data_IF_185503448145
#
_entry.id   IF_185503448145
#
_cell.length_a   1.000
_cell.length_b   1.000
_cell.length_c   1.000
_cell.angle_alpha   90.00
_cell.angle_beta   90.00
_cell.angle_gamma   90.00
#
_symmetry.space_group_name_H-M   'P 1'
#
loop_
_entity.id
_entity.type
_entity.pdbx_description
1 polymer ?
#
# COMPACT_ATOMS: atom_id res chain seq x y z
N UNK A 1 -4.07 66.26 1.14
CA UNK A 1 -4.79 65.14 1.31
C UNK A 1 -3.94 64.46 -0.14
N UNK A 2 -2.93 63.82 0.44
CA UNK A 2 -2.60 62.79 -1.00
C UNK A 2 -2.31 61.09 -0.57
N UNK A 3 -3.59 60.80 -1.69
CA UNK A 3 -3.48 59.31 -1.95
C UNK A 3 -2.85 58.64 -1.95
N UNK A 4 -2.24 57.83 -1.11
CA UNK A 4 -1.30 56.29 -1.46
C UNK A 4 -2.32 55.15 -2.49
N UNK A 5 -1.77 54.86 -3.45
CA UNK A 5 -1.95 54.12 -4.19
C UNK A 5 -1.37 52.97 -3.75
N UNK A 6 -2.23 52.10 -3.31
CA UNK A 6 -1.51 50.92 -3.39
C UNK A 6 -1.10 50.21 -4.62
N UNK A 7 -0.09 49.61 -4.48
CA UNK A 7 0.78 49.05 -5.54
C UNK A 7 0.78 47.47 -5.49
N UNK A 8 0.06 46.78 -4.51
CA UNK A 8 0.35 45.70 -3.83
C UNK A 8 -0.55 44.34 -4.53
N UNK A 9 -1.14 44.88 -6.07
CA UNK A 9 -1.69 43.92 -6.49
C UNK A 9 -1.11 42.78 -7.70
N UNK A 10 -0.04 42.70 -7.98
CA UNK A 10 0.75 42.26 -9.16
C UNK A 10 1.38 41.10 -9.26
N UNK A 11 1.30 40.21 -7.81
CA UNK A 11 2.18 38.89 -7.65
C UNK A 11 1.35 37.52 -6.94
N UNK A 12 0.79 37.21 -7.74
CA UNK A 12 0.63 35.81 -7.68
C UNK A 12 -0.29 35.04 -8.67
N UNK A 13 0.88 34.60 -9.52
CA UNK A 13 0.46 33.98 -10.60
C UNK A 13 2.34 32.65 -10.15
N UNK A 14 1.47 31.62 -9.61
CA UNK A 14 1.75 30.42 -10.13
C UNK A 14 3.38 29.99 -10.42
N UNK A 15 4.32 30.19 -9.66
CA UNK A 15 5.48 29.29 -9.64
C UNK A 15 5.77 29.07 -8.40
N UNK A 16 5.73 28.37 -7.11
CA UNK A 16 6.00 28.06 -5.88
C UNK A 16 7.73 27.44 -6.24
N UNK A 17 8.01 26.70 -7.38
CA UNK A 17 9.53 26.21 -7.98
C UNK A 17 10.05 26.53 -8.88
N UNK A 18 11.34 27.67 -8.49
CA UNK A 18 11.97 28.40 -9.39
C UNK A 18 12.62 26.97 -10.26
N UNK A 19 12.82 27.45 -11.27
CA UNK A 19 13.49 26.18 -12.52
C UNK A 19 15.08 26.88 -12.43
N UNK A 20 16.03 25.73 -12.01
CA UNK A 20 17.10 26.61 -12.42
C UNK A 20 17.97 25.99 -13.90
N UNK A 21 17.99 27.14 -14.55
CA UNK A 21 18.46 27.16 -16.40
C UNK A 21 19.77 26.94 -16.59
N UNK A 22 20.33 27.14 -15.45
CA UNK A 22 22.11 27.64 -16.27
C UNK A 22 22.57 26.73 -17.75
N UNK A 23 22.48 25.36 -17.31
CA UNK A 23 22.71 24.38 -18.33
C UNK A 23 21.88 24.23 -19.69
N UNK A 24 20.78 24.96 -19.85
CA UNK A 24 19.76 24.94 -20.80
C UNK A 24 19.90 25.13 -22.26
N UNK A 25 21.18 25.37 -22.48
CA UNK A 25 22.00 25.61 -23.86
C UNK A 25 23.31 24.44 -23.69
N UNK A 26 23.49 23.66 -22.85
CA UNK A 26 24.53 22.39 -23.07
C UNK A 26 23.50 21.75 -23.78
N UNK A 27 24.71 21.00 -24.60
CA UNK A 27 23.84 19.71 -25.91
C UNK A 27 24.39 18.63 -24.64
N UNK A 28 23.24 17.77 -25.05
CA UNK A 28 23.26 16.16 -24.36
C UNK A 28 23.02 15.28 -25.36
N UNK A 29 23.52 14.09 -25.62
CA UNK A 29 23.24 12.86 -26.50
C UNK A 29 22.05 11.93 -25.58
N UNK A 30 21.29 11.73 -26.56
CA UNK A 30 20.17 10.59 -25.93
C UNK A 30 19.96 9.87 -26.84
N UNK A 31 20.85 8.49 -25.95
CA UNK A 31 21.19 7.15 -26.11
C UNK A 31 19.96 5.79 -25.49
N UNK A 32 19.21 5.47 -26.96
CA UNK A 32 18.70 3.98 -26.51
C UNK A 32 19.69 2.65 -26.48
N UNK A 33 19.33 2.43 -25.17
CA UNK A 33 20.32 1.09 -24.96
C UNK A 33 19.82 -0.06 -24.80
N UNK A 34 19.94 -1.47 -25.08
CA UNK A 34 19.44 -2.68 -24.59
C UNK A 34 19.39 -2.83 -23.69
N UNK A 35 18.29 -3.85 -23.02
CA UNK A 35 17.95 -3.87 -21.88
C UNK A 35 19.00 -4.64 -21.29
N UNK A 36 19.50 -5.69 -21.37
CA UNK A 36 20.42 -6.32 -20.82
C UNK A 36 21.70 -5.15 -20.31
N UNK A 37 22.26 -4.10 -21.30
CA UNK A 37 23.29 -3.27 -20.67
C UNK A 37 22.99 -2.96 -19.51
N UNK A 38 21.61 -1.97 -19.82
CA UNK A 38 20.80 -1.27 -18.50
C UNK A 38 20.78 -1.79 -16.98
N UNK A 39 20.46 -3.73 -17.12
CA UNK A 39 20.20 -4.53 -16.24
C UNK A 39 21.58 -4.26 -15.57
N UNK A 40 23.23 -4.42 -16.18
CA UNK A 40 24.44 -4.35 -15.69
C UNK A 40 24.93 -3.36 -15.45
N UNK A 41 24.40 -2.18 -15.74
CA UNK A 41 24.65 -1.09 -15.86
C UNK A 41 23.98 -0.79 -14.21
N UNK A 42 22.77 -1.31 -13.93
CA UNK A 42 22.23 -1.14 -12.43
C UNK A 42 22.69 -2.13 -11.48
N UNK A 43 23.91 -3.23 -11.51
CA UNK A 43 24.27 -4.08 -10.74
C UNK A 43 25.85 -3.57 -10.88
N UNK A 44 26.39 -2.54 -11.29
CA UNK A 44 27.93 -2.12 -10.98
C UNK A 44 27.47 -0.94 -10.34
N UNK A 45 28.88 -1.00 -8.87
CA UNK A 45 28.63 -0.06 -8.09
C UNK A 45 28.87 1.40 -8.86
N UNK A 46 28.29 2.67 -7.96
CA UNK A 46 28.07 3.48 -7.93
C UNK A 46 28.99 4.61 -8.70
N UNK A 47 30.16 4.12 -8.51
CA UNK A 47 30.97 4.99 -9.44
C UNK A 47 32.13 3.79 -10.06
N UNK A 48 31.54 3.12 -10.36
CA UNK A 48 32.22 1.84 -11.53
C UNK A 48 31.98 2.57 -12.75
N UNK A 49 33.37 2.38 -13.81
CA UNK A 49 33.35 2.37 -14.79
C UNK A 49 32.87 1.33 -15.82
N UNK A 50 31.23 1.69 -16.27
CA UNK A 50 30.76 0.64 -17.26
C UNK A 50 31.15 0.40 -18.87
N UNK A 51 32.03 0.69 -18.91
CA UNK A 51 32.87 1.02 -20.57
C UNK A 51 33.46 2.20 -21.24
N UNK A 52 33.58 2.07 -22.09
CA UNK A 52 34.25 3.26 -22.88
C UNK A 52 33.55 3.31 -24.25
N UNK A 53 33.11 4.85 -24.64
CA UNK A 53 33.11 5.04 -25.83
C UNK A 53 34.00 5.20 -26.53
N UNK A 54 34.12 4.73 -27.78
CA UNK A 54 34.87 4.77 -29.06
C UNK A 54 34.29 5.32 -30.19
N UNK A 55 34.97 6.94 -30.84
CA UNK A 55 34.51 7.51 -31.75
C UNK A 55 35.63 7.14 -32.76
N UNK A 56 35.51 6.58 -33.83
CA UNK A 56 36.57 6.58 -35.13
C UNK A 56 36.07 7.60 -36.25
N UNK A 57 36.89 8.08 -37.17
CA UNK A 57 36.79 8.72 -38.35
C UNK A 57 36.88 7.63 -39.19
N UNK A 58 35.83 7.51 -40.18
CA UNK A 58 35.83 6.20 -41.36
C UNK A 58 35.67 7.01 -42.79
N UNK A 59 36.06 7.18 -43.74
CA UNK A 59 35.82 7.76 -44.61
C UNK A 59 35.18 6.63 -45.56
N UNK A 60 34.37 7.24 -45.97
CA UNK A 60 33.23 6.48 -46.52
C UNK A 60 33.10 7.38 -48.04
N UNK A 61 33.03 6.87 -49.07
CA UNK A 61 33.08 7.82 -50.73
C UNK A 61 33.24 9.19 -50.61
N UNK A 62 34.63 9.30 -49.78
CA UNK A 62 35.51 10.71 -49.77
C UNK A 62 35.00 11.27 -48.36
N UNK A 63 33.61 11.35 -47.84
CA UNK A 63 33.10 11.75 -46.69
C UNK A 63 33.60 10.94 -45.57
N UNK A 64 34.05 11.63 -44.91
CA UNK A 64 34.11 11.40 -43.16
C UNK A 64 32.82 11.00 -42.61
N UNK A 65 32.80 10.10 -42.36
CA UNK A 65 31.62 9.60 -41.41
C UNK A 65 32.03 9.05 -39.94
N UNK A 66 31.76 9.75 -38.99
CA UNK A 66 32.07 9.56 -37.96
C UNK A 66 31.21 7.84 -36.77
N UNK A 67 32.36 7.23 -37.09
CA UNK A 67 31.74 5.42 -36.39
C UNK A 67 31.70 5.36 -34.86
N UNK A 68 30.58 5.37 -34.50
CA UNK A 68 30.87 5.25 -32.56
C UNK A 68 30.39 3.85 -32.18
N UNK A 69 30.89 3.44 -31.15
CA UNK A 69 31.07 2.18 -30.59
C UNK A 69 30.93 2.26 -28.92
N UNK A 70 30.33 1.59 -28.37
CA UNK A 70 30.46 1.24 -27.20
C UNK A 70 31.11 0.02 -27.01
N UNK A 71 32.23 -0.08 -25.87
CA UNK A 71 32.75 -1.11 -25.81
C UNK A 71 32.40 -1.16 -23.76
N UNK A 72 31.71 -2.15 -24.01
CA UNK A 72 31.92 -2.88 -22.42
C UNK A 72 32.79 -3.15 -21.48
N UNK A 73 33.06 -2.98 -20.32
CA UNK A 73 34.69 -3.89 -19.56
C UNK A 73 34.08 -4.71 -19.24
N UNK A 74 35.06 -5.86 -19.46
CA UNK A 74 35.61 -7.13 -19.04
C UNK A 74 34.99 -7.36 -17.85
N UNK A 75 35.38 -6.67 -16.56
CA UNK A 75 34.79 -6.70 -15.34
C UNK A 75 33.50 -7.34 -14.90
N UNK A 76 32.60 -6.19 -15.52
CA UNK A 76 31.56 -6.06 -15.26
C UNK A 76 30.65 -7.35 -16.21
N UNK A 77 31.19 -7.82 -17.01
CA UNK A 77 30.67 -9.03 -17.87
C UNK A 77 30.88 -10.32 -17.48
N UNK A 78 31.76 -9.98 -16.78
CA UNK A 78 32.07 -11.42 -15.80
C UNK A 78 31.65 -12.02 -14.54
N UNK A 79 30.88 -10.51 -14.10
CA UNK A 79 30.47 -11.00 -13.00
C UNK A 79 28.86 -11.52 -13.11
N UNK A 80 28.37 -11.76 -14.38
CA UNK A 80 27.07 -12.44 -14.95
C UNK A 80 26.84 -13.99 -14.62
N UNK A 81 28.04 -14.28 -14.40
CA UNK A 81 27.93 -16.48 -14.43
C UNK A 81 27.84 -16.78 -15.53
N UNK A 82 27.13 -17.82 -16.45
CA UNK A 82 27.43 -18.71 -17.68
C UNK A 82 26.96 -17.81 -18.24
N UNK A 83 26.10 -16.64 -18.40
CA UNK A 83 25.78 -15.85 -19.72
C UNK A 83 26.68 -15.04 -19.71
N UNK A 84 27.71 -14.58 -19.24
CA UNK A 84 28.78 -14.00 -19.36
C UNK A 84 29.55 -13.84 -20.78
N UNK A 85 29.41 -15.39 -21.27
CA UNK A 85 30.10 -15.59 -22.41
C UNK A 85 29.21 -15.49 -23.75
N UNK A 86 27.98 -15.03 -23.41
CA UNK A 86 26.79 -14.47 -24.85
C UNK A 86 26.98 -12.87 -25.12
N UNK A 87 27.30 -12.58 -24.04
CA UNK A 87 27.56 -10.63 -23.81
C UNK A 87 28.46 -10.61 -24.68
N UNK A 88 27.62 -9.31 -26.31
CA UNK A 88 28.42 -9.10 -27.01
C UNK A 88 29.54 -7.65 -26.09
N UNK A 89 30.66 -7.18 -26.75
CA UNK A 89 31.41 -6.44 -26.01
C UNK A 89 31.98 -5.22 -26.28
N UNK A 90 31.52 -5.14 -27.53
CA UNK A 90 31.06 -3.82 -28.40
C UNK A 90 29.63 -3.73 -29.47
N UNK A 91 29.30 -2.71 -28.89
CA UNK A 91 27.91 -2.22 -29.67
C UNK A 91 28.13 -0.98 -30.58
N UNK A 92 27.71 -1.13 -31.73
CA UNK A 92 27.77 0.19 -32.39
C UNK A 92 26.41 1.28 -32.05
N UNK A 93 26.67 2.57 -32.17
CA UNK A 93 25.64 3.31 -32.26
C UNK A 93 25.30 4.08 -33.74
N UNK A 94 23.88 3.71 -33.73
CA UNK A 94 23.09 4.14 -35.19
C UNK A 94 22.72 5.78 -34.51
N UNK A 95 23.37 6.47 -35.01
CA UNK A 95 23.60 8.28 -35.08
C UNK A 95 22.04 8.38 -35.79
N UNK A 96 20.84 9.16 -34.89
CA UNK A 96 20.15 9.62 -35.64
C UNK A 96 20.17 11.12 -36.69
N UNK A 97 20.18 10.92 -38.25
CA UNK A 97 19.95 12.14 -38.79
C UNK A 97 18.61 12.11 -39.29
N UNK A 98 18.27 13.36 -40.14
CA UNK A 98 17.38 13.27 -41.21
C UNK A 98 17.22 12.61 -41.80
N UNK A 99 18.15 12.06 -42.19
CA UNK A 99 17.91 10.72 -43.48
C UNK A 99 17.30 9.46 -43.16
N UNK A 100 17.52 9.07 -41.98
CA UNK A 100 16.97 7.91 -40.96
C UNK A 100 16.28 8.18 -39.75
N UNK A 101 16.16 9.39 -39.59
CA UNK A 101 15.03 9.73 -38.80
C UNK A 101 13.51 9.34 -38.67
N UNK A 102 12.83 8.84 -38.42
CA UNK A 102 11.41 8.16 -38.52
C UNK A 102 10.11 9.66 -38.38
N UNK A 103 9.57 9.58 -39.43
CA UNK A 103 8.61 11.21 -39.59
C UNK A 103 8.39 11.91 -38.21
N UNK A 104 7.94 10.98 -37.08
CA UNK A 104 7.32 11.69 -36.16
C UNK A 104 8.67 12.44 -35.27
N UNK A 105 10.24 12.15 -35.46
CA UNK A 105 10.73 12.64 -34.97
C UNK A 105 11.37 14.31 -35.31
N UNK A 106 11.17 14.57 -36.63
CA UNK A 106 11.48 15.44 -37.56
C UNK A 106 10.90 16.72 -36.65
N UNK A 107 11.48 17.49 -36.59
CA UNK A 107 10.81 18.87 -36.00
C UNK A 107 10.85 19.53 -34.57
N UNK A 108 11.23 18.05 -33.44
CA UNK A 108 10.90 17.87 -32.36
C UNK A 108 11.95 17.97 -31.33
N UNK A 109 12.14 19.39 -30.64
CA UNK A 109 13.19 19.47 -29.70
C UNK A 109 13.14 18.87 -28.22
N UNK A 110 14.09 18.61 -28.00
CA UNK A 110 13.60 17.31 -26.45
C UNK A 110 14.75 18.63 -25.28
N UNK A 111 14.42 18.29 -24.25
CA UNK A 111 15.06 19.16 -22.86
C UNK A 111 15.34 18.36 -22.04
N UNK A 112 15.97 18.00 -21.03
CA UNK A 112 15.98 17.10 -20.29
C UNK A 112 15.66 17.73 -18.71
N UNK A 113 14.62 17.96 -17.85
CA UNK A 113 14.73 18.51 -17.22
C UNK A 113 14.87 17.26 -15.82
N UNK A 114 15.82 17.93 -14.87
CA UNK A 114 16.04 17.02 -13.44
C UNK A 114 15.29 17.97 -11.93
N UNK A 115 14.86 16.77 -11.24
CA UNK A 115 14.50 17.00 -9.78
C UNK A 115 14.79 16.28 -8.90
N UNK A 116 16.00 17.25 -8.03
CA UNK A 116 16.47 16.35 -7.11
C UNK A 116 15.82 16.05 -5.54
N UNK A 117 15.87 14.92 -5.64
CA UNK A 117 15.32 14.37 -3.90
C UNK A 117 15.85 14.55 -3.12
N UNK A 118 17.30 15.18 -2.75
CA UNK A 118 17.90 15.18 -1.69
C UNK A 118 18.43 15.81 -0.81
N UNK A 119 17.00 16.84 -0.69
CA UNK A 119 16.87 17.85 0.32
C UNK A 119 16.52 17.40 1.65
N UNK A 120 17.50 17.47 2.63
CA UNK A 120 17.50 17.11 3.97
C UNK A 120 16.37 17.73 4.74
N UNK A 121 15.50 16.79 5.08
CA UNK A 121 14.46 17.43 5.69
C UNK A 121 15.09 17.67 6.83
N UNK A 122 15.15 19.51 6.89
CA UNK A 122 15.54 20.31 8.14
C UNK A 122 14.79 20.93 8.73
N UNK A 123 13.67 20.23 9.43
CA UNK A 123 12.62 20.47 10.20
C UNK A 123 11.70 19.64 10.73
N UNK A 124 12.38 18.75 11.49
CA UNK A 124 11.63 18.00 12.59
C UNK A 124 11.01 19.05 13.52
N UNK A 125 9.92 20.30 13.14
CA UNK A 125 9.50 20.68 14.42
C UNK A 125 8.33 20.26 14.25
N UNK A 126 7.06 19.50 14.82
CA UNK A 126 5.85 19.09 14.67
C UNK A 126 5.09 20.18 15.07
N UNK A 127 4.58 20.64 13.53
CA UNK A 127 3.16 21.52 13.57
C UNK A 127 2.62 21.01 12.06
N UNK A 128 1.33 20.54 12.02
CA UNK A 128 0.57 20.52 11.08
C UNK A 128 0.36 21.32 10.08
N UNK A 129 1.08 22.46 9.49
CA UNK A 129 1.36 22.68 7.73
C UNK A 129 1.43 22.01 6.92
N UNK A 130 0.28 21.88 5.98
CA UNK A 130 1.08 21.38 4.64
C UNK A 130 2.34 21.85 3.88
N UNK A 131 3.74 21.70 4.03
CA UNK A 131 4.71 22.52 3.60
C UNK A 131 5.03 21.42 2.07
N UNK A 132 4.48 22.14 0.92
CA UNK A 132 4.71 21.43 0.18
C UNK A 132 6.89 21.23 0.26
N UNK A 133 7.32 20.29 0.26
CA UNK A 133 8.58 19.49 -0.37
C UNK A 133 9.03 20.44 -1.39
N UNK A 134 9.84 21.46 -1.07
CA UNK A 134 10.72 22.69 -1.67
C UNK A 134 11.36 21.28 -3.18
N UNK A 135 10.76 20.94 -3.85
CA UNK A 135 11.53 20.13 -5.29
C UNK A 135 12.16 20.90 -5.66
N UNK A 136 13.55 21.10 -5.86
CA UNK A 136 14.23 21.76 -6.59
C UNK A 136 14.74 21.23 -7.87
N UNK A 137 13.83 21.83 -9.11
CA UNK A 137 14.03 22.00 -10.45
C UNK A 137 15.14 22.40 -11.21
N UNK A 138 15.30 21.76 -12.41
CA UNK A 138 16.63 21.96 -13.11
C UNK A 138 16.87 21.87 -14.39
N UNK A 139 16.88 22.49 -15.48
CA UNK A 139 16.89 22.11 -16.74
C UNK A 139 18.35 21.58 -17.28
N UNK A 140 18.53 20.19 -17.41
CA UNK A 140 20.15 19.93 -17.69
C UNK A 140 20.69 20.22 -19.31
N UNK A 141 19.93 20.72 -19.79
CA UNK A 141 20.72 20.73 -21.08
C UNK A 141 19.30 20.07 -22.38
N UNK A 142 19.90 21.00 -23.53
CA UNK A 142 18.92 20.41 -24.55
C UNK A 142 19.28 19.08 -25.43
N UNK A 143 18.90 18.11 -26.22
CA UNK A 143 19.45 16.67 -26.50
C UNK A 143 19.71 17.38 -27.95
N UNK A 144 21.28 17.60 -28.43
CA UNK A 144 22.03 17.48 -29.47
C UNK A 144 21.83 16.81 -30.28
N UNK A 145 21.87 14.90 -29.90
CA UNK A 145 22.12 14.30 -30.91
C UNK A 145 21.25 12.82 -30.14
N UNK A 146 20.59 12.10 -31.14
CA UNK A 146 19.83 11.11 -30.60
C UNK A 146 21.04 9.75 -31.14
N UNK A 147 20.98 8.92 -30.92
CA UNK A 147 21.74 7.55 -31.08
C UNK A 147 21.02 6.26 -30.68
N UNK A 148 21.11 4.95 -31.20
CA UNK A 148 20.45 3.91 -30.64
C UNK A 148 21.56 2.81 -30.73
N UNK A 149 22.08 2.51 -29.22
CA UNK A 149 23.52 1.63 -29.36
C UNK A 149 22.61 -0.45 -29.96
N UNK A 150 23.28 -0.38 -30.57
CA UNK A 150 23.05 -1.78 -31.35
C UNK A 150 23.81 -3.05 -31.05
N UNK A 151 23.41 -3.75 -30.64
CA UNK A 151 24.41 -4.90 -30.60
C UNK A 151 24.69 -5.65 -31.84
N UNK A 152 26.11 -6.47 -32.28
CA UNK A 152 26.64 -6.65 -33.26
C UNK A 152 25.74 -8.38 -33.52
N UNK A 153 25.21 -8.82 -34.66
CA UNK A 153 24.63 -9.50 -35.57
C UNK A 153 25.53 -10.82 -35.08
N UNK A 154 25.68 -11.13 -34.04
CA UNK A 154 26.34 -12.26 -33.84
C UNK A 154 25.83 -13.61 -33.16
N UNK A 155 26.54 -14.49 -33.56
CA UNK A 155 25.39 -15.96 -32.99
C UNK A 155 25.52 -15.99 -31.55
N UNK A 156 26.48 -15.60 -31.29
CA UNK A 156 26.66 -15.10 -29.35
C UNK A 156 25.34 -13.98 -28.78
N UNK A 157 25.17 -12.77 -29.50
CA UNK A 157 23.62 -12.11 -29.11
C UNK A 157 22.55 -12.89 -29.69
N UNK A 158 22.73 -13.49 -30.53
CA UNK A 158 21.84 -14.22 -30.64
C UNK A 158 21.03 -15.48 -30.00
N UNK A 159 22.08 -16.42 -29.69
CA UNK A 159 21.83 -17.36 -28.48
C UNK A 159 21.25 -16.28 -26.98
N UNK A 160 21.85 -15.95 -26.77
CA UNK A 160 21.53 -14.48 -25.60
C UNK A 160 19.99 -14.52 -25.81
N UNK A 161 19.21 -13.65 -26.91
CA UNK A 161 18.23 -13.18 -27.26
C UNK A 161 17.31 -14.44 -27.13
N UNK A 162 17.16 -15.03 -28.01
CA UNK A 162 16.69 -16.69 -28.10
C UNK A 162 16.29 -17.18 -26.53
N UNK A 163 17.41 -17.47 -25.46
CA UNK A 163 16.97 -18.03 -24.18
C UNK A 163 15.97 -16.58 -23.42
N UNK A 164 16.47 -15.48 -23.56
CA UNK A 164 15.79 -14.33 -22.84
C UNK A 164 14.50 -14.53 -23.41
N UNK A 165 13.73 -15.06 -24.85
CA UNK A 165 12.76 -14.76 -25.41
C UNK A 165 12.32 -15.87 -24.80
N UNK A 166 12.61 -17.19 -25.03
CA UNK A 166 12.26 -18.55 -23.95
C UNK A 166 11.88 -17.78 -22.28
N UNK A 167 12.61 -17.26 -21.17
CA UNK A 167 12.31 -17.11 -20.37
C UNK A 167 11.16 -16.04 -19.93
N UNK A 168 11.49 -15.15 -20.91
CA UNK A 168 9.99 -14.30 -20.88
C UNK A 168 9.17 -14.54 -21.33
N UNK A 169 8.66 -15.65 -22.46
CA UNK A 169 7.34 -16.37 -23.03
C UNK A 169 7.16 -17.80 -22.23
N UNK A 170 7.79 -17.68 -20.94
CA UNK A 170 7.37 -18.63 -20.14
C UNK A 170 6.06 -17.92 -18.85
N UNK A 171 4.48 -18.54 -19.63
CA UNK A 171 3.82 -18.48 -18.62
C UNK A 171 3.91 -18.43 -17.14
N UNK A 172 3.55 -17.36 -16.14
CA UNK A 172 3.94 -17.71 -14.94
C UNK A 172 2.84 -18.61 -13.99
N UNK A 173 2.08 -18.60 -14.81
CA UNK A 173 0.32 -19.54 -14.29
C UNK A 173 1.12 -20.77 -15.15
N UNK A 174 0.75 -21.90 -15.00
CA UNK A 174 0.34 -23.12 -15.74
C UNK A 174 -0.40 -24.31 -15.87
N UNK A 175 -0.97 -24.88 -16.21
CA UNK A 175 -1.96 -25.83 -15.92
C UNK A 175 -1.44 -27.10 -15.67
N UNK A 176 -1.62 -27.37 -14.81
CA UNK A 176 -0.34 -28.48 -14.28
C UNK A 176 -1.65 -29.54 -14.34
N UNK A 177 -1.76 -30.72 -15.45
CA UNK A 177 -2.69 -31.77 -15.30
C UNK A 177 -2.38 -33.01 -13.70
N UNK A 178 -3.29 -32.80 -12.83
CA UNK A 178 -3.10 -33.76 -11.88
C UNK A 178 -3.53 -35.67 -12.53
N UNK A 179 -2.47 -36.24 -12.33
CA UNK A 179 -2.49 -37.54 -13.16
C UNK A 179 -3.08 -38.49 -12.06
N UNK A 180 -3.47 -37.97 -11.00
CA UNK A 180 -4.83 -38.57 -9.96
C UNK A 180 -5.42 -37.79 -9.07
N UNK A 181 -6.34 -38.06 -8.25
CA UNK A 181 -7.23 -37.48 -7.27
C UNK A 181 -6.88 -36.65 -6.28
N UNK A 182 -6.95 -34.97 -6.35
CA UNK A 182 -6.28 -34.77 -5.03
C UNK A 182 -6.89 -35.01 -4.10
N UNK A 183 -6.84 -36.06 -3.00
CA UNK A 183 -7.38 -35.89 -1.99
C UNK A 183 -7.20 -35.42 -0.87
N UNK A 184 -7.83 -33.75 -1.14
CA UNK A 184 -7.75 -32.69 0.25
C UNK A 184 -8.84 -33.36 1.01
N UNK A 185 -8.79 -33.97 2.30
CA UNK A 185 -9.31 -34.06 3.34
C UNK A 185 -9.94 -32.94 4.05
N UNK A 186 -10.84 -31.57 2.99
CA UNK A 186 -10.55 -30.68 3.64
C UNK A 186 -12.24 -30.50 5.26
N UNK A 187 -11.52 -29.84 6.23
CA UNK A 187 -12.51 -29.91 7.28
C UNK A 187 -13.46 -29.54 6.46
N UNK A 188 -14.79 -30.74 6.90
CA UNK A 188 -16.15 -29.83 6.53
C UNK A 188 -16.39 -28.33 7.02
N UNK A 189 -16.49 -27.45 6.72
CA UNK A 189 -16.97 -26.24 7.52
C UNK A 189 -17.55 -26.40 7.72
N UNK A 190 -18.15 -26.90 8.86
CA UNK A 190 -19.72 -26.76 9.78
C UNK A 190 -20.04 -25.50 9.04
N UNK A 191 -21.75 -25.05 9.04
CA UNK A 191 -22.16 -24.08 8.42
C UNK A 191 -22.49 -22.64 9.79
N UNK A 192 -21.78 -21.60 9.82
CA UNK A 192 -22.41 -21.23 11.21
C UNK A 192 -23.03 -21.03 11.94
N UNK A 193 -24.77 -21.39 11.18
CA UNK A 193 -26.01 -21.39 11.82
C UNK A 193 -25.76 -22.71 12.45
N UNK A 194 -25.35 -23.85 11.65
CA UNK A 194 -25.30 -25.52 12.55
C UNK A 194 -24.47 -25.57 13.88
N UNK A 195 -23.10 -24.69 14.05
CA UNK A 195 -22.11 -24.23 14.81
C UNK A 195 -23.18 -23.41 16.29
N UNK A 196 -23.91 -22.06 15.52
CA UNK A 196 -24.96 -21.44 16.79
C UNK A 196 -25.73 -22.21 17.28
N UNK A 197 -26.40 -23.48 16.13
CA UNK A 197 -27.89 -23.87 16.56
C UNK A 197 -27.39 -24.75 17.66
N UNK A 198 -26.79 -25.68 17.38
CA UNK A 198 -25.89 -26.62 18.40
C UNK A 198 -25.51 -26.07 19.69
N UNK A 199 -24.88 -24.61 19.73
CA UNK A 199 -24.82 -23.93 21.06
C UNK A 199 -26.03 -23.39 21.78
N UNK A 200 -26.55 -22.96 21.01
CA UNK A 200 -28.05 -22.48 21.33
C UNK A 200 -28.79 -23.85 22.14
N UNK A 201 -28.53 -25.50 21.55
CA UNK A 201 -29.50 -26.11 22.25
C UNK A 201 -28.91 -26.44 23.34
N UNK A 202 -27.15 -26.52 23.68
CA UNK A 202 -26.40 -26.73 24.51
C UNK A 202 -26.79 -25.53 26.16
N UNK A 203 -27.12 -24.62 25.56
CA UNK A 203 -27.12 -23.28 26.80
C UNK A 203 -28.72 -23.28 27.19
N UNK A 204 -29.83 -23.39 25.91
CA UNK A 204 -31.17 -23.33 26.44
C UNK A 204 -31.88 -24.88 26.57
N UNK A 205 -30.61 -24.84 27.47
CA UNK A 205 -31.20 -26.55 28.16
C UNK A 205 -32.80 -26.14 28.79
N UNK A 206 -33.91 -27.24 28.52
CA UNK A 206 -34.84 -27.45 29.76
C UNK A 206 -35.02 -26.88 30.91
N UNK A 207 -35.22 -25.35 30.92
CA UNK A 207 -35.19 -24.64 32.25
C UNK A 207 -36.12 -25.58 33.41
N UNK A 208 -35.34 -26.12 34.07
CA UNK A 208 -36.15 -27.08 34.97
C UNK A 208 -36.61 -25.85 36.24
N UNK A 209 -37.77 -26.26 36.69
CA UNK A 209 -38.33 -25.39 38.13
C UNK A 209 -37.55 -26.07 39.27
N UNK A 210 -36.75 -25.42 39.72
CA UNK A 210 -35.55 -25.02 40.87
C UNK A 210 -36.98 -25.16 42.12
N UNK A 211 -36.05 -24.91 43.40
CA UNK A 211 -37.02 -25.11 44.21
C UNK A 211 -37.27 -23.77 44.65
N UNK A 212 -38.81 -22.92 45.64
CA UNK A 212 -38.60 -21.43 45.14
C UNK A 212 -37.72 -21.09 45.95
N UNK A 213 -36.75 -21.58 47.29
CA UNK A 213 -36.51 -20.51 48.27
C UNK A 213 -34.78 -20.16 47.48
N UNK A 214 -34.58 -21.62 46.40
CA UNK A 214 -33.65 -21.38 46.15
C UNK A 214 -33.17 -20.21 45.02
N UNK A 215 -34.59 -19.74 44.15
CA UNK A 215 -34.68 -19.13 43.09
C UNK A 215 -34.89 -17.47 44.04
N UNK A 216 -35.34 -17.50 45.18
CA UNK A 216 -35.44 -16.18 45.55
C UNK A 216 -34.32 -15.66 45.97
N UNK A 217 -33.22 -16.75 46.41
CA UNK A 217 -32.04 -16.48 46.76
C UNK A 217 -31.18 -16.17 45.99
N UNK A 218 -31.57 -16.15 44.57
CA UNK A 218 -30.94 -16.31 43.16
C UNK A 218 -31.08 -14.61 42.51
N UNK A 219 -32.85 -14.75 43.11
CA UNK A 219 -33.39 -12.99 42.68
C UNK A 219 -32.72 -12.44 43.52
N UNK A 220 -32.56 -12.61 44.70
CA UNK A 220 -32.28 -11.46 46.02
C UNK A 220 -30.87 -10.64 45.48
N UNK A 221 -29.45 -12.04 45.40
CA UNK A 221 -28.48 -11.63 44.67
C UNK A 221 -28.48 -11.17 43.75
N UNK A 222 -29.41 -10.98 42.43
CA UNK A 222 -29.29 -10.52 41.34
C UNK A 222 -29.65 -8.95 41.43
N UNK A 223 -30.70 -8.53 42.83
CA UNK A 223 -30.99 -7.09 43.01
C UNK A 223 -30.32 -6.50 43.89
N UNK A 224 -29.11 -7.38 44.24
CA UNK A 224 -28.17 -6.55 44.83
C UNK A 224 -27.39 -6.35 44.04
N UNK A 225 -26.96 -6.49 42.63
CA UNK A 225 -26.26 -5.50 41.76
C UNK A 225 -27.12 -4.89 41.21
N UNK A 226 -28.27 -4.58 41.13
CA UNK A 226 -28.68 -3.98 40.31
C UNK A 226 -30.43 -3.65 40.50
N UNK A 227 -30.57 -2.28 41.02
CA UNK A 227 -31.77 -2.45 41.55
C UNK A 227 -33.17 -2.44 40.62
N UNK A 228 -33.15 -1.79 39.19
CA UNK A 228 -33.92 -3.10 38.15
C UNK A 228 -33.57 -4.18 37.50
N UNK A 229 -34.38 -4.84 36.68
CA UNK A 229 -34.38 -5.85 35.67
C UNK A 229 -35.28 -5.90 35.02
N UNK A 230 -34.89 -6.42 34.14
CA UNK A 230 -35.85 -6.82 32.69
C UNK A 230 -36.68 -8.70 33.03
N UNK A 231 -37.38 -8.68 32.83
CA UNK A 231 -37.78 -10.42 33.32
C UNK A 231 -36.85 -11.34 32.59
N UNK A 232 -36.54 -10.63 31.01
CA UNK A 232 -35.56 -11.75 30.31
C UNK A 232 -34.39 -11.93 30.76
N UNK A 233 -33.72 -10.90 31.44
CA UNK A 233 -32.75 -10.94 32.23
C UNK A 233 -32.71 -12.25 33.47
N UNK A 234 -33.80 -11.91 34.05
CA UNK A 234 -34.11 -12.93 35.15
C UNK A 234 -34.27 -14.05 34.99
N UNK A 235 -34.52 -14.44 33.70
CA UNK A 235 -34.83 -15.66 33.10
C UNK A 235 -33.44 -16.30 32.65
N UNK A 236 -32.69 -15.32 31.99
CA UNK A 236 -31.01 -15.58 31.33
C UNK A 236 -30.36 -16.44 33.28
N UNK A 237 -30.52 -15.17 33.83
CA UNK A 237 -29.92 -15.62 35.41
C UNK A 237 -30.28 -16.62 36.17
N UNK A 238 -31.25 -17.13 36.14
CA UNK A 238 -32.02 -17.80 37.12
C UNK A 238 -32.28 -19.12 36.84
N UNK A 239 -32.50 -19.27 35.00
CA UNK A 239 -32.48 -20.30 34.31
C UNK A 239 -34.10 -21.01 34.66
N UNK A 240 -34.77 -20.32 34.94
CA UNK A 240 -36.24 -20.78 35.52
C UNK A 240 -37.40 -20.00 34.35
N UNK A 241 -38.72 -20.79 34.41
CA UNK A 241 -39.77 -20.65 33.09
C UNK A 241 -39.86 -19.70 33.75
N UNK A 242 -40.56 -18.41 32.30
CA UNK A 242 -40.80 -16.94 32.72
C UNK A 242 -42.27 -17.16 34.18
N UNK A 243 -43.12 -18.19 33.40
CA UNK A 243 -44.37 -18.14 34.34
C UNK A 243 -44.48 -18.33 35.64
N UNK A 244 -43.15 -19.43 36.11
CA UNK A 244 -42.69 -19.67 37.40
C UNK A 244 -41.98 -18.32 38.52
N UNK A 245 -41.18 -17.50 37.35
CA UNK A 245 -40.28 -16.92 37.88
C UNK A 245 -41.65 -15.38 38.06
N UNK A 246 -42.74 -15.41 37.33
CA UNK A 246 -43.20 -14.22 37.62
C UNK A 246 -44.23 -14.44 38.59
N UNK A 247 -44.58 -15.64 38.98
CA UNK A 247 -45.42 -15.98 39.95
C UNK A 247 -44.53 -15.68 41.61
N UNK A 248 -43.18 -16.43 41.64
CA UNK A 248 -42.35 -15.16 42.79
C UNK A 248 -41.91 -14.21 42.84
N UNK A 249 -41.50 -13.65 41.63
CA UNK A 249 -41.60 -11.97 41.63
C UNK A 249 -42.84 -11.14 41.94
N UNK A 250 -44.30 -11.41 42.11
CA UNK A 250 -45.28 -10.97 42.55
C UNK A 250 -45.33 -11.29 43.60
N UNK A 251 -44.59 -11.84 44.93
CA UNK A 251 -44.49 -12.23 46.00
C UNK A 251 -43.92 -11.09 46.58
N UNK A 252 -42.36 -10.83 45.88
CA UNK A 252 -41.39 -10.13 46.75
C UNK A 252 -40.91 -8.96 45.41
N UNK A 253 -41.70 -8.47 44.46
CA UNK A 253 -41.49 -7.60 44.01
C UNK A 253 -42.41 -7.00 42.73
N UNK A 254 -42.09 -5.58 42.63
CA UNK A 254 -43.16 -4.78 41.89
C UNK A 254 -42.74 -4.74 40.13
N UNK A 255 -43.50 -4.33 39.43
CA UNK A 255 -43.48 -4.31 38.00
C UNK A 255 -43.84 -2.74 37.76
N UNK A 256 -42.43 -2.40 37.29
CA UNK A 256 -42.73 -0.49 37.41
C UNK A 256 -43.06 -0.29 35.97
N UNK A 257 -44.28 0.23 36.12
CA UNK A 257 -45.39 0.65 34.49
C UNK A 257 -45.14 2.37 33.99
N UNK A 258 -44.04 3.18 34.78
CA UNK A 258 -43.86 4.18 34.44
C UNK A 258 -41.93 4.18 34.12
N UNK A 259 -41.82 5.04 32.96
CA UNK A 259 -40.43 5.55 32.69
C UNK A 259 -39.95 6.02 33.67
N UNK A 260 -38.42 6.09 33.92
CA UNK A 260 -37.52 5.22 32.52
C UNK A 260 -37.62 3.98 32.70
N UNK A 261 -38.18 3.16 34.18
CA UNK A 261 -37.76 1.87 34.33
C UNK A 261 -39.23 0.67 33.98
N UNK A 262 -39.52 1.42 32.81
CA UNK A 262 -40.97 0.55 32.23
C UNK A 262 -40.40 -0.62 32.27
N UNK A 263 -41.97 -2.04 32.47
CA UNK A 263 -41.80 -3.05 32.71
C UNK A 263 -40.56 -3.88 33.34
N UNK A 264 -40.05 -3.03 34.35
CA UNK A 264 -38.83 -3.33 34.79
C UNK A 264 -39.23 -3.96 36.46
N UNK A 265 -38.66 -5.08 36.55
CA UNK A 265 -39.34 -5.25 38.31
C UNK A 265 -37.77 -4.40 39.15
N UNK A 266 -38.38 -4.20 40.71
CA UNK A 266 -37.54 -3.95 41.34
C UNK A 266 -38.18 -4.26 42.71
N UNK A 267 -37.81 -5.16 44.02
CA UNK A 267 -37.60 -6.10 45.25
C UNK A 267 -39.16 -4.54 45.62
N UNK A 268 -40.12 -5.18 46.18
CA UNK A 268 -40.70 -4.48 47.99
C UNK A 268 -39.97 -3.65 48.46
N UNK A 269 -40.19 -2.57 49.06
CA UNK A 269 -39.58 -1.60 49.89
C UNK A 269 -39.53 -2.37 51.31
N UNK A 270 -40.04 -3.96 51.34
CA UNK A 270 -39.84 -4.66 52.63
C UNK A 270 -38.56 -5.43 52.24
N UNK A 271 -38.15 -5.96 51.24
CA UNK A 271 -36.94 -6.62 51.51
C UNK A 271 -35.93 -5.54 50.50
N UNK A 272 -36.05 -4.53 50.26
CA UNK A 272 -34.82 -3.68 50.42
C UNK A 272 -33.88 -3.52 51.68
N UNK A 273 -32.45 -3.95 51.20
CA UNK A 273 -31.61 -3.85 52.26
C UNK A 273 -30.68 -3.18 51.98
N UNK A 274 -31.12 -1.83 50.98
CA UNK A 274 -29.87 -1.22 50.53
C UNK A 274 -29.24 -0.27 52.44
N UNK A 275 -28.26 -0.68 52.30
CA UNK A 275 -27.42 0.14 53.43
C UNK A 275 -27.60 1.52 53.20
N UNK A 276 -28.47 2.14 54.05
CA UNK A 276 -28.58 3.24 53.95
C UNK A 276 -27.49 4.33 54.36
N UNK A 277 -26.23 4.05 54.17
CA UNK A 277 -24.70 5.07 54.03
C UNK A 277 -24.29 4.72 52.75
N UNK A 278 -24.36 5.69 51.97
CA UNK A 278 -23.78 6.69 50.97
C UNK A 278 -24.57 7.17 50.10
N UNK A 279 -24.48 8.72 50.17
CA UNK A 279 -25.13 9.56 49.11
C UNK A 279 -26.50 10.34 49.51
N UNK A 280 -25.98 11.38 50.37
CA UNK A 280 -26.81 12.54 50.51
C UNK A 280 -26.32 13.96 51.72
N UNK A 281 -25.13 13.72 51.44
CA UNK A 281 -24.47 15.15 51.49
C UNK A 281 -23.18 15.43 50.81
N UNK A 282 -23.63 16.62 50.04
CA UNK A 282 -23.26 17.68 49.53
C UNK A 282 -23.72 17.97 48.47
N UNK A 283 -24.87 19.39 48.10
CA UNK A 283 -25.64 19.92 47.22
C UNK A 283 -26.31 20.61 47.57
N UNK A 284 -26.10 22.23 48.53
CA UNK A 284 -26.14 23.44 49.49
C UNK A 284 -25.41 23.36 50.62
#
# INVERSE_FOLDING_TARGET
MSSKLNSDYLIEAHALNAVETSRARDGVWLVKVPKYLAELWQKADSDAAVGKIVMRAKEVNGKTVSEVSLVSDQALTKKVGPEAELLPSEHEFLIQTAANASTSMVGQELSILCEDTDLPDKDQSDQASYKPSLKKLSIFGRVTSRAECRPPPDSKYMKLKARQMIAYNKPKNGVQVLEGPVRNFLPVADHSNNIEYDQRKRIEGKNLRRDKEEVKADLFKAFEQHQYYAVKDLVLITRQPVSYLTEILREIAVCNNKPPHKFMWELKPEYRHYSGDADSKSGL
#
